data_IF_093469489542
#
_entry.id   IF_093469489542
#
_cell.length_a   1.000
_cell.length_b   1.000
_cell.length_c   1.000
_cell.angle_alpha   90.00
_cell.angle_beta   90.00
_cell.angle_gamma   90.00
#
_symmetry.space_group_name_H-M   'P 1'
#
loop_
_entity.id
_entity.type
_entity.pdbx_description
1 polymer ?
#
# COMPACT_ATOMS: atom_id res chain seq x y z
N UNK A 1 7.32 -0.88 -6.52
CA UNK A 1 7.31 -2.05 -5.50
C UNK A 1 7.87 -3.04 -6.28
N UNK A 2 8.72 -4.08 -6.29
CA UNK A 2 9.06 -5.25 -7.01
C UNK A 2 8.66 -6.56 -6.44
N UNK A 3 7.73 -7.20 -6.77
CA UNK A 3 7.18 -8.44 -6.54
C UNK A 3 6.83 -9.92 -7.93
N UNK A 4 7.12 -10.55 -7.72
CA UNK A 4 7.15 -11.70 -8.87
C UNK A 4 7.82 -11.31 -10.06
N UNK A 5 9.23 -11.18 -9.71
CA UNK A 5 9.73 -9.92 -11.26
C UNK A 5 9.16 -8.92 -11.91
N UNK A 6 8.19 -8.52 -11.41
CA UNK A 6 7.30 -7.55 -12.01
C UNK A 6 7.47 -6.01 -10.63
N UNK A 7 7.36 -5.06 -11.79
CA UNK A 7 7.34 -3.41 -10.97
C UNK A 7 6.08 -3.60 -10.78
N UNK A 8 5.73 -2.76 -9.49
CA UNK A 8 4.41 -2.55 -9.14
C UNK A 8 4.28 -0.99 -8.90
N UNK A 9 3.09 -0.40 -9.29
CA UNK A 9 3.25 1.25 -8.66
C UNK A 9 2.23 0.60 -7.89
N UNK A 10 2.30 1.38 -6.38
CA UNK A 10 1.32 0.94 -4.92
C UNK A 10 0.91 2.83 -4.81
N UNK A 11 -0.35 3.05 -4.97
CA UNK A 11 -0.60 4.20 -4.97
C UNK A 11 -0.38 5.03 -3.36
N UNK A 12 0.01 5.62 -2.68
CA UNK A 12 -0.56 6.02 -1.13
C UNK A 12 -0.79 7.35 -1.12
N UNK A 13 -0.70 7.99 -1.96
CA UNK A 13 -1.30 9.88 -2.62
C UNK A 13 -0.70 10.59 -2.24
N UNK A 14 -0.97 12.16 -3.16
CA UNK A 14 0.10 12.90 -3.37
C UNK A 14 0.62 14.27 -1.65
N UNK A 15 -0.43 13.78 -0.76
CA UNK A 15 0.16 14.05 0.67
C UNK A 15 1.24 13.11 1.34
N UNK A 16 1.69 12.27 0.93
CA UNK A 16 2.82 11.91 1.90
C UNK A 16 3.90 12.04 0.68
N UNK A 17 3.82 12.66 -0.15
CA UNK A 17 5.34 13.08 -0.95
C UNK A 17 6.42 13.26 -0.27
N UNK A 18 7.36 12.34 -0.27
CA UNK A 18 8.95 13.05 0.21
C UNK A 18 9.15 12.43 1.77
N UNK A 19 7.93 11.70 2.41
CA UNK A 19 7.39 11.31 3.31
C UNK A 19 8.62 9.73 3.51
N UNK A 20 9.68 9.49 4.59
CA UNK A 20 9.88 8.17 5.03
C UNK A 20 8.89 7.40 5.26
N UNK A 21 8.84 6.39 4.23
CA UNK A 21 7.72 5.11 4.64
C UNK A 21 8.00 3.63 5.01
N UNK A 22 7.69 2.84 5.99
CA UNK A 22 7.74 0.88 5.85
C UNK A 22 6.88 0.55 5.08
N UNK A 23 7.33 -0.56 4.90
CA UNK A 23 6.75 -1.01 3.97
C UNK A 23 6.82 -2.58 4.31
N UNK A 24 5.64 -3.72 4.62
CA UNK A 24 5.23 -4.79 5.38
C UNK A 24 4.53 -5.56 4.57
N UNK A 25 5.32 -6.38 3.61
CA UNK A 25 5.04 -7.40 2.73
C UNK A 25 5.12 -8.85 2.66
N UNK A 26 3.53 -9.38 3.00
CA UNK A 26 3.31 -10.63 3.53
C UNK A 26 2.47 -11.40 2.06
N UNK A 27 3.43 -11.91 1.42
CA UNK A 27 2.68 -12.65 -0.17
C UNK A 27 2.04 -11.32 -0.70
N UNK A 28 0.82 -11.22 -1.10
CA UNK A 28 0.09 -10.22 -2.23
C UNK A 28 -0.35 -9.44 -1.34
N UNK A 29 -0.42 -9.24 0.28
CA UNK A 29 -0.56 -7.83 1.22
C UNK A 29 0.12 -6.84 1.27
N UNK A 30 0.01 -5.44 1.20
CA UNK A 30 1.18 -4.62 1.66
C UNK A 30 1.06 -3.79 2.93
N UNK A 31 1.26 -3.27 3.75
CA UNK A 31 0.81 -2.33 4.74
C UNK A 31 1.85 -1.54 4.93
N UNK A 32 1.43 0.00 4.37
CA UNK A 32 2.34 0.92 4.30
C UNK A 32 2.03 2.00 5.55
N UNK A 33 3.15 2.50 5.90
CA UNK A 33 3.34 3.22 7.40
C UNK A 33 4.53 3.91 7.12
N UNK A 34 4.05 5.34 8.22
CA UNK A 34 5.23 6.25 8.02
C UNK A 34 6.32 5.45 8.64
N UNK A 35 7.40 5.83 8.46
CA UNK A 35 8.80 5.17 9.12
C UNK A 35 9.19 6.10 10.55
N UNK A 36 8.80 7.22 10.81
CA UNK A 36 8.71 7.87 12.12
C UNK A 36 7.90 7.50 13.05
N UNK A 37 6.64 7.61 12.75
CA UNK A 37 5.62 7.46 13.28
C UNK A 37 4.71 6.20 13.50
N UNK A 38 5.28 5.24 12.91
CA UNK A 38 4.50 4.12 12.27
C UNK A 38 2.86 3.85 11.82
N UNK A 39 2.61 5.55 11.61
CA UNK A 39 1.21 5.61 11.40
C UNK A 39 0.82 4.72 9.88
N UNK A 40 -0.26 3.85 10.38
CA UNK A 40 -0.48 3.04 8.43
C UNK A 40 -1.01 4.32 7.60
N UNK A 41 -0.83 4.66 6.77
CA UNK A 41 -1.14 5.24 5.40
C UNK A 41 -2.52 4.28 4.95
N UNK A 42 -1.95 3.35 4.62
CA UNK A 42 -3.09 2.69 3.80
C UNK A 42 -2.27 0.97 3.37
N UNK A 43 -3.16 0.20 3.31
CA UNK A 43 -3.37 -1.36 2.61
C UNK A 43 -3.35 -1.65 0.70
N UNK A 44 -2.61 -2.42 0.91
CA UNK A 44 -2.87 -2.97 -1.03
C UNK A 44 -2.78 -4.80 -0.83
N UNK A 45 -3.60 -5.03 -1.69
CA UNK A 45 -3.67 -6.41 -2.44
C UNK A 45 -2.78 -6.23 -3.55
N UNK A 46 -1.88 -7.11 -4.07
CA UNK A 46 -1.19 -6.68 -5.46
C UNK A 46 -2.29 -7.62 -6.41
N UNK A 47 -2.87 -7.35 -6.97
CA UNK A 47 -3.51 -7.79 -7.99
C UNK A 47 -2.33 -7.91 -9.58
N UNK A 48 -1.59 -8.99 -9.45
CA UNK A 48 -0.51 -9.30 -10.84
C UNK A 48 -0.63 -9.04 -11.96
N UNK A 49 -1.93 -8.54 -12.39
CA UNK A 49 -2.73 -8.47 -13.56
C UNK A 49 -2.53 -7.02 -13.89
N UNK A 50 -2.26 -6.14 -12.81
CA UNK A 50 -2.27 -4.83 -12.55
C UNK A 50 -0.85 -4.09 -12.97
N UNK A 51 -0.45 -3.22 -13.27
CA UNK A 51 1.08 -2.11 -13.09
C UNK A 51 0.51 -1.42 -11.92
N UNK A 52 -0.64 -1.03 -11.75
CA UNK A 52 -1.07 0.46 -10.54
C UNK A 52 -1.98 -0.36 -10.00
N UNK A 53 -1.78 -0.07 -8.50
CA UNK A 53 -2.76 -0.36 -7.56
C UNK A 53 -3.12 0.32 -6.97
N UNK A 54 -4.48 0.77 -6.51
CA UNK A 54 -5.18 1.99 -5.98
C UNK A 54 -5.16 1.34 -4.25
N UNK A 55 -4.93 2.20 -3.31
CA UNK A 55 -4.93 1.78 -2.10
C UNK A 55 -5.90 1.09 -1.45
N UNK A 56 -6.41 0.09 -0.76
CA UNK A 56 -7.54 -0.58 -0.69
C UNK A 56 -7.98 -0.11 0.48
N UNK A 57 -7.38 0.52 1.31
CA UNK A 57 -8.30 1.61 2.98
C UNK A 57 -7.17 2.63 2.85
N UNK A 58 -8.10 3.72 3.22
CA UNK A 58 -7.19 5.09 3.51
C UNK A 58 -8.00 5.51 4.55
N UNK A 59 -7.03 6.15 5.03
CA UNK A 59 -7.78 7.15 6.83
C UNK A 59 -8.83 7.63 6.98
N UNK A 60 -9.82 6.81 7.33
CA UNK A 60 -11.06 7.77 6.72
C UNK A 60 -12.45 6.78 6.40
N UNK A 61 -12.24 5.78 5.14
CA UNK A 61 -13.01 4.65 5.19
C UNK A 61 -12.78 3.51 6.25
N UNK A 62 -14.14 2.84 6.35
CA UNK A 62 -14.25 1.70 6.70
C UNK A 62 -12.95 0.92 6.18
N UNK A 63 -12.73 -0.28 6.62
CA UNK A 63 -11.88 -1.47 6.56
C UNK A 63 -13.13 -2.15 5.37
N UNK A 64 -13.07 -2.33 3.79
CA UNK A 64 -13.94 -3.08 3.39
C UNK A 64 -13.82 -4.35 4.01
N UNK A 65 -14.90 -5.24 4.93
CA UNK A 65 -15.27 -6.32 5.04
C UNK A 65 -14.42 -7.46 4.62
N UNK A 66 -14.05 -8.50 5.11
CA UNK A 66 -13.85 -9.72 3.89
C UNK A 66 -14.87 -10.09 3.74
N UNK A 67 -14.75 -10.21 1.85
CA UNK A 67 -15.64 -11.04 1.00
C UNK A 67 -15.51 -12.97 1.10
#
# INVERSE_FOLDING_TARGET
MRYAGKLFHLGIGRKWKRQKILMVIADNHVITSLAETGEVITEHYIDTSRNYQKPYWKQGDPPLGPE
#
